data_IF_442346778356
#
_entry.id   IF_442346778356
#
_cell.length_a   1.000
_cell.length_b   1.000
_cell.length_c   1.000
_cell.angle_alpha   90.00
_cell.angle_beta   90.00
_cell.angle_gamma   90.00
#
_symmetry.space_group_name_H-M   'P 1'
#
loop_
_entity.id
_entity.type
_entity.pdbx_description
1 polymer ?
#
# COMPACT_ATOMS: atom_id res chain seq x y z
N UNK A 1 3.45 20.73 -16.31
CA UNK A 1 4.11 19.43 -15.53
C UNK A 1 3.33 17.90 -15.73
N UNK A 2 4.11 17.50 -16.29
CA UNK A 2 3.51 15.64 -16.33
C UNK A 2 2.53 15.34 -15.56
N UNK A 3 0.94 15.30 -15.73
CA UNK A 3 0.35 14.09 -15.18
C UNK A 3 0.68 13.19 -15.90
N UNK A 4 1.80 12.42 -14.84
CA UNK A 4 1.83 11.06 -14.39
C UNK A 4 0.20 10.33 -14.15
N UNK A 5 -0.11 9.82 -15.45
CA UNK A 5 -1.43 8.79 -15.23
C UNK A 5 -0.84 7.90 -15.18
N UNK A 6 -0.53 7.33 -14.37
CA UNK A 6 -0.17 6.17 -13.54
C UNK A 6 -1.46 5.10 -14.16
N UNK A 7 -1.05 4.43 -15.07
CA UNK A 7 -2.23 3.24 -15.39
C UNK A 7 -2.56 2.83 -14.27
N UNK A 8 -3.88 2.52 -14.15
CA UNK A 8 -4.10 1.68 -12.56
C UNK A 8 -4.04 0.40 -12.94
N UNK A 9 -2.58 -0.35 -12.79
CA UNK A 9 -2.61 -1.39 -12.77
C UNK A 9 -3.51 -2.17 -11.55
N UNK A 10 -4.70 -2.33 -11.73
CA UNK A 10 -5.76 -3.24 -10.95
C UNK A 10 -4.60 -4.33 -10.41
N UNK A 11 -3.61 -4.70 -10.06
CA UNK A 11 -2.65 -5.52 -9.53
C UNK A 11 -4.43 -6.47 -9.08
N UNK A 12 -4.79 -7.69 -9.18
CA UNK A 12 -5.31 -8.48 -8.64
C UNK A 12 -5.01 -8.57 -7.27
N UNK A 13 -5.45 -7.79 -6.24
CA UNK A 13 -5.65 -7.53 -4.75
C UNK A 13 -6.46 -8.78 -4.27
N UNK A 14 -5.65 -9.89 -3.82
CA UNK A 14 -6.68 -10.88 -2.99
C UNK A 14 -6.44 -11.41 -1.72
N UNK A 15 -7.90 -10.37 -0.78
CA UNK A 15 -8.33 -10.01 -0.24
C UNK A 15 -7.78 -11.63 0.73
N UNK A 16 -8.27 -12.58 0.28
CA UNK A 16 -7.81 -14.05 1.09
C UNK A 16 -6.55 -14.46 1.35
N UNK A 17 -5.76 -14.21 0.32
CA UNK A 17 -4.45 -14.56 0.39
C UNK A 17 -3.35 -13.45 0.41
N UNK A 18 -3.58 -12.03 0.53
CA UNK A 18 -2.84 -11.03 0.91
C UNK A 18 -3.63 -10.03 2.11
N UNK A 19 -2.86 -9.55 2.70
CA UNK A 19 -3.16 -8.44 3.75
C UNK A 19 -2.27 -7.12 3.03
N UNK A 20 -3.15 -5.84 2.93
CA UNK A 20 -2.58 -4.79 2.86
C UNK A 20 -2.05 -3.85 4.28
N UNK A 21 -0.58 -4.12 4.51
CA UNK A 21 0.18 -3.50 5.28
C UNK A 21 1.11 -2.20 4.54
N UNK A 22 1.15 -1.11 5.49
CA UNK A 22 1.88 0.14 5.69
C UNK A 22 3.15 -0.41 6.72
N UNK A 23 4.38 0.07 5.88
CA UNK A 23 5.85 -0.47 6.71
C UNK A 23 6.21 1.26 6.94
N UNK A 24 5.98 1.39 8.28
CA UNK A 24 6.72 2.96 8.71
C UNK A 24 7.91 2.74 9.30
N UNK A 25 9.06 3.13 8.61
CA UNK A 25 10.68 3.23 9.10
C UNK A 25 10.68 4.11 10.48
N UNK A 26 10.70 3.48 11.44
CA UNK A 26 10.95 4.85 12.33
C UNK A 26 12.19 5.45 12.36
N UNK A 27 13.26 5.00 11.58
CA UNK A 27 14.35 5.82 11.58
C UNK A 27 14.60 6.62 10.32
N UNK A 28 13.35 6.82 9.18
CA UNK A 28 13.44 7.35 8.15
C UNK A 28 12.31 8.36 8.41
N UNK A 29 11.07 7.71 8.40
CA UNK A 29 10.00 8.59 8.49
C UNK A 29 8.91 8.01 7.09
N UNK A 30 9.42 7.11 6.32
CA UNK A 30 9.30 6.71 5.13
C UNK A 30 8.38 5.74 5.49
N UNK A 31 7.08 6.10 4.90
CA UNK A 31 6.19 5.19 5.30
C UNK A 31 5.94 4.01 3.09
N UNK A 32 5.47 2.93 3.31
CA UNK A 32 5.87 2.03 2.24
C UNK A 32 4.51 0.83 2.16
N UNK A 33 3.30 1.44 1.05
CA UNK A 33 2.08 0.78 1.09
C UNK A 33 2.41 -0.54 0.35
N UNK A 34 2.25 -1.48 0.74
CA UNK A 34 2.15 -2.70 0.32
C UNK A 34 1.09 -3.86 0.39
N UNK A 35 1.19 -4.96 0.22
CA UNK A 35 0.85 -6.57 -0.09
C UNK A 35 1.82 -7.29 0.69
N UNK A 36 1.04 -8.19 2.34
CA UNK A 36 1.63 -9.34 2.79
C UNK A 36 0.91 -10.15 2.17
N UNK A 37 2.21 -11.37 1.43
CA UNK A 37 1.09 -12.66 1.30
C UNK A 37 1.01 -13.20 2.82
N UNK A 38 -0.09 -13.93 2.83
CA UNK A 38 -0.39 -14.75 3.69
C UNK A 38 0.21 -16.05 4.02
N UNK A 39 0.88 -16.68 3.06
CA UNK A 39 1.16 -17.91 2.75
C UNK A 39 3.30 -17.91 2.98
N UNK A 40 3.38 -17.18 2.60
CA UNK A 40 4.82 -16.50 2.63
C UNK A 40 5.83 -15.70 3.32
N UNK A 41 4.65 -14.98 3.62
CA UNK A 41 5.36 -13.64 4.15
C UNK A 41 5.67 -12.49 3.64
N UNK A 42 6.40 -12.58 2.86
CA UNK A 42 6.20 -11.56 0.90
C UNK A 42 5.97 -10.70 1.07
N UNK A 43 6.68 -9.47 1.78
CA UNK A 43 5.91 -8.15 1.65
C UNK A 43 6.20 -7.61 -0.01
N UNK A 44 5.26 -6.92 -0.80
CA UNK A 44 4.93 -6.27 -1.51
C UNK A 44 4.67 -4.99 -1.82
N UNK A 45 6.20 -4.35 -2.35
CA UNK A 45 5.63 -2.76 -2.03
C UNK A 45 5.12 -2.63 -3.20
N UNK A 46 3.62 -1.88 -3.37
CA UNK A 46 3.33 -0.75 -4.53
C UNK A 46 3.21 0.09 -4.49
N UNK A 47 3.20 1.05 -3.40
CA UNK A 47 3.34 2.17 -3.27
C UNK A 47 4.32 2.83 -2.03
N UNK A 48 4.69 4.32 -2.49
CA UNK A 48 5.36 4.94 -1.13
C UNK A 48 4.76 5.77 -1.06
N UNK A 49 4.22 5.57 0.45
CA UNK A 49 3.16 7.09 1.12
C UNK A 49 4.53 8.33 1.33
N UNK A 50 4.70 9.40 1.20
CA UNK A 50 4.82 10.73 1.79
C UNK A 50 4.15 11.38 2.42
N UNK A 51 3.05 11.57 1.97
CA UNK A 51 2.24 12.76 2.66
C UNK A 51 0.50 11.81 2.78
N UNK A 52 -0.34 11.94 3.47
CA UNK A 52 -1.68 11.59 3.49
C UNK A 52 -2.34 11.27 2.88
N UNK A 53 -2.00 12.49 1.60
CA UNK A 53 -2.74 12.00 0.50
C UNK A 53 -2.54 10.61 -0.67
N UNK A 54 -1.16 10.29 -0.31
CA UNK A 54 -0.76 9.27 -1.38
C UNK A 54 -1.67 8.25 -0.75
N UNK A 55 -1.37 8.23 0.92
CA UNK A 55 -2.25 7.26 1.60
C UNK A 55 -3.82 7.38 1.07
N UNK A 56 -4.32 8.28 0.37
CA UNK A 56 -6.07 7.88 0.31
C UNK A 56 -5.69 7.96 -1.16
N UNK A 57 -4.92 8.04 -1.45
CA UNK A 57 -4.80 7.51 -3.10
C UNK A 57 -4.41 5.70 -3.13
N UNK A 58 -3.79 5.12 -2.85
CA UNK A 58 -3.25 3.91 -2.42
C UNK A 58 -4.81 3.50 -1.92
N UNK A 59 -5.94 3.63 -1.14
CA UNK A 59 -6.80 3.13 -0.74
C UNK A 59 -7.66 3.33 -1.82
N UNK A 60 -7.92 4.45 -2.19
CA UNK A 60 -8.50 4.67 -2.99
C UNK A 60 -9.20 3.78 -4.39
N UNK A 61 -7.28 3.42 -5.05
CA UNK A 61 -6.98 2.97 -6.07
C UNK A 61 -7.20 1.10 -5.70
N UNK A 62 -7.45 0.85 -4.53
CA UNK A 62 -7.69 -0.84 -4.08
C UNK A 62 -8.67 -1.17 -3.86
N UNK A 63 -9.61 0.33 -3.44
CA UNK A 63 -10.97 0.24 -2.53
C UNK A 63 -10.94 -0.15 -1.59
N UNK A 64 -10.38 0.22 -0.42
CA UNK A 64 -9.39 -0.29 0.79
C UNK A 64 -9.95 0.81 1.85
N UNK A 65 -10.19 0.91 3.20
CA UNK A 65 -10.15 2.11 4.38
C UNK A 65 -9.48 1.68 4.98
N UNK A 66 -9.21 2.77 5.58
CA UNK A 66 -7.71 2.66 6.84
C UNK A 66 -7.55 1.59 7.92
N UNK A 67 -9.12 1.03 7.48
CA UNK A 67 -9.35 0.02 8.64
C UNK A 67 -8.89 -1.72 8.21
N UNK A 68 -9.09 -1.53 6.77
CA UNK A 68 -8.20 -2.90 5.99
C UNK A 68 -6.67 -2.85 6.13
N UNK A 69 -6.21 -1.93 6.73
CA UNK A 69 -4.32 -1.66 6.71
C UNK A 69 -3.94 -1.78 7.66
N UNK A 70 -3.25 -2.57 7.65
CA UNK A 70 -2.31 -2.88 8.84
C UNK A 70 -0.79 -1.92 9.06
N UNK A 71 -0.91 -1.09 10.04
CA UNK A 71 0.37 -0.38 10.11
C UNK A 71 1.26 -1.05 11.00
N UNK A 72 2.33 -1.27 10.06
CA UNK A 72 3.64 -1.81 11.10
C UNK A 72 4.83 -1.10 10.93
N UNK A 73 5.63 -0.95 12.10
CA UNK A 73 6.14 0.06 12.46
C UNK A 73 7.64 -1.07 12.80
#
# INVERSE_FOLDING_TARGET
>A
MKLFQKKMKKYPYDPALQKPVIYSSICTGEKRAGFLWNKDGRFEEVACIRSSRDMEMFLKDYGLKKEDVEIKY
#
